data_IF_946560915872
#
_entry.id   IF_946560915872
#
_cell.length_a   1.000
_cell.length_b   1.000
_cell.length_c   1.000
_cell.angle_alpha   90.00
_cell.angle_beta   90.00
_cell.angle_gamma   90.00
#
_symmetry.space_group_name_H-M   'P 1'
#
loop_
_entity.id
_entity.type
_entity.pdbx_description
1 polymer ?
#
# COMPACT_ATOMS: atom_id res chain seq x y z
N UNK A 1 -15.79 -13.78 -8.48
CA UNK A 1 -15.13 -13.32 -7.74
C UNK A 1 -14.81 -11.60 -8.58
N UNK A 2 -14.52 -10.98 -8.02
CA UNK A 2 -14.74 -9.37 -8.55
C UNK A 2 -14.02 -8.59 -7.35
N UNK A 3 -12.73 -7.67 -7.75
CA UNK A 3 -12.07 -7.06 -6.60
C UNK A 3 -11.84 -5.48 -7.06
N UNK A 4 -12.43 -4.37 -6.39
CA UNK A 4 -12.71 -3.18 -7.03
C UNK A 4 -10.79 -2.39 -5.37
N UNK A 5 -10.25 -1.58 -7.09
CA UNK A 5 -9.07 -1.09 -6.18
C UNK A 5 -8.51 0.43 -6.80
N UNK A 6 -8.01 1.19 -6.27
CA UNK A 6 -7.45 2.58 -6.89
C UNK A 6 -7.73 3.94 -5.95
N UNK A 7 -7.44 4.70 -6.15
CA UNK A 7 -7.33 5.83 -5.30
C UNK A 7 -8.81 6.28 -5.49
N UNK A 8 -9.32 5.97 -4.02
CA UNK A 8 -10.62 6.12 -3.92
C UNK A 8 -10.79 6.02 -1.99
N UNK A 9 -10.28 7.06 -1.27
CA UNK A 9 -10.89 7.47 -0.13
C UNK A 9 -12.33 7.86 0.22
N UNK A 10 -12.62 7.36 1.07
CA UNK A 10 -13.90 7.52 1.47
C UNK A 10 -14.78 8.56 1.63
N UNK A 11 -13.91 9.32 1.96
CA UNK A 11 -14.01 10.90 3.10
C UNK A 11 -14.35 12.06 1.39
N UNK A 12 -13.57 11.56 0.38
CA UNK A 12 -13.12 12.37 -0.94
C UNK A 12 -14.67 12.23 -1.98
N UNK A 13 -15.03 10.29 -1.83
CA UNK A 13 -15.59 10.12 -2.56
C UNK A 13 -17.58 10.76 -2.20
N UNK A 14 -17.63 10.44 -0.63
CA UNK A 14 -18.86 11.37 0.19
C UNK A 14 -18.77 12.53 -0.68
N UNK A 15 -17.88 13.49 -1.07
CA UNK A 15 -17.68 15.44 -1.10
C UNK A 15 -17.86 15.11 -2.89
N UNK A 16 -18.07 13.36 -3.34
CA UNK A 16 -17.94 13.70 -4.76
C UNK A 16 -16.97 14.37 -5.88
N UNK A 17 -15.96 14.60 -4.82
CA UNK A 17 -14.50 14.64 -5.41
C UNK A 17 -14.75 13.63 -7.00
N UNK A 18 -13.62 14.00 -7.75
CA UNK A 18 -13.12 13.13 -8.99
C UNK A 18 -12.33 12.08 -8.91
N UNK A 19 -12.84 11.23 -8.92
CA UNK A 19 -11.40 9.49 -8.52
C UNK A 19 -11.67 8.60 -9.00
N UNK A 20 -10.93 7.76 -9.43
CA UNK A 20 -11.20 6.77 -10.02
C UNK A 20 -10.98 5.24 -9.74
N UNK A 21 -11.50 4.01 -9.94
CA UNK A 21 -11.17 2.71 -9.58
C UNK A 21 -10.91 1.47 -10.81
N UNK A 22 -10.30 0.82 -10.34
CA UNK A 22 -10.11 -0.43 -11.32
C UNK A 22 -11.08 -1.57 -10.76
N UNK A 23 -11.77 -2.19 -11.24
CA UNK A 23 -12.60 -3.53 -10.78
C UNK A 23 -11.85 -4.44 -12.10
N UNK A 24 -11.64 -5.69 -10.93
CA UNK A 24 -10.52 -6.18 -11.70
C UNK A 24 -11.41 -7.63 -11.54
N UNK A 25 -12.03 -8.56 -13.17
CA UNK A 25 -12.77 -10.01 -12.95
C UNK A 25 -12.12 -10.56 -13.81
N UNK A 26 -11.94 -12.01 -13.72
CA UNK A 26 -11.44 -13.36 -14.63
C UNK A 26 -12.90 -13.29 -15.47
N UNK A 27 -13.73 -13.06 -15.43
CA UNK A 27 -15.14 -13.12 -16.31
C UNK A 27 -15.01 -11.61 -16.26
N UNK A 28 -14.77 -11.01 -17.88
CA UNK A 28 -14.78 -9.47 -18.50
C UNK A 28 -16.51 -8.96 -18.24
N UNK A 29 -17.44 -9.94 -18.67
CA UNK A 29 -18.86 -9.69 -18.38
C UNK A 29 -18.95 -9.10 -17.10
N UNK A 30 -18.81 -9.71 -15.73
CA UNK A 30 -18.87 -9.45 -14.49
C UNK A 30 -18.48 -8.08 -14.11
N UNK A 31 -16.67 -8.04 -15.00
CA UNK A 31 -16.20 -6.60 -14.46
C UNK A 31 -16.90 -5.66 -15.26
N UNK A 32 -17.65 -5.78 -16.30
CA UNK A 32 -18.57 -4.39 -17.12
C UNK A 32 -19.33 -4.43 -16.08
N UNK A 33 -20.21 -5.31 -15.85
CA UNK A 33 -21.68 -5.02 -14.90
C UNK A 33 -21.40 -4.57 -14.07
N UNK A 34 -20.45 -4.87 -13.47
CA UNK A 34 -19.94 -3.86 -12.32
C UNK A 34 -19.15 -2.60 -12.34
N UNK A 35 -18.88 -2.51 -13.30
CA UNK A 35 -18.53 -0.76 -14.42
C UNK A 35 -19.38 -0.08 -14.33
N UNK A 36 -20.86 -0.65 -14.80
CA UNK A 36 -22.03 0.14 -14.98
C UNK A 36 -22.60 0.24 -13.55
N UNK A 37 -22.37 -0.39 -12.91
CA UNK A 37 -23.47 -0.30 -11.11
C UNK A 37 -22.36 0.80 -10.32
N UNK A 38 -20.68 0.90 -10.62
CA UNK A 38 -20.00 1.73 -9.75
C UNK A 38 -19.78 3.31 -10.25
N UNK A 39 -19.97 3.15 -11.71
CA UNK A 39 -19.69 4.54 -12.20
C UNK A 39 -20.31 5.70 -12.25
N UNK A 40 -19.67 6.60 -11.57
CA UNK A 40 -20.63 8.07 -11.55
C UNK A 40 -20.00 9.69 -12.23
N UNK A 41 -20.63 10.36 -12.40
CA UNK A 41 -20.02 11.73 -13.06
C UNK A 41 -18.94 12.19 -12.64
N UNK A 42 -18.64 11.39 -11.36
CA UNK A 42 -17.01 11.86 -10.64
C UNK A 42 -16.42 11.13 -10.48
N UNK A 43 -17.14 9.33 -10.27
CA UNK A 43 -16.34 8.37 -10.39
C UNK A 43 -16.24 7.84 -11.47
N UNK A 44 -14.99 7.67 -12.17
CA UNK A 44 -14.78 7.13 -12.91
C UNK A 44 -13.84 5.97 -12.96
N UNK A 45 -14.64 4.46 -13.68
CA UNK A 45 -14.10 2.81 -13.26
C UNK A 45 -13.71 2.12 -14.01
N UNK A 46 -12.43 1.65 -14.31
CA UNK A 46 -11.95 0.59 -15.57
C UNK A 46 -12.27 -0.35 -15.11
N UNK A 47 -11.47 -1.43 -15.84
CA UNK A 47 -11.84 -2.82 -16.34
C UNK A 47 -10.62 -3.57 -16.44
N UNK A 48 -10.30 -4.53 -15.30
CA UNK A 48 -9.12 -5.37 -15.87
C UNK A 48 -9.34 -6.90 -15.42
N UNK A 49 -8.41 -7.85 -16.04
CA UNK A 49 -8.90 -8.93 -15.69
C UNK A 49 -7.57 -9.81 -14.37
N UNK A 50 -7.01 -8.58 -14.85
CA UNK A 50 -5.54 -9.68 -13.64
C UNK A 50 -6.37 -8.97 -12.29
N UNK A 51 -6.89 -10.07 -11.64
CA UNK A 51 -7.00 -9.70 -10.59
C UNK A 51 -6.14 -10.11 -9.03
N UNK A 52 -5.09 -10.89 -9.42
CA UNK A 52 -3.70 -11.32 -8.73
C UNK A 52 -3.08 -9.83 -8.41
N UNK A 53 -3.00 -9.41 -9.03
CA UNK A 53 -2.07 -8.27 -9.20
C UNK A 53 -2.90 -6.91 -8.63
N UNK A 54 -4.01 -7.27 -9.20
CA UNK A 54 -4.91 -5.69 -8.09
C UNK A 54 -4.92 -5.85 -7.04
N UNK A 55 -5.19 -7.59 -6.38
CA UNK A 55 -5.16 -7.41 -4.41
C UNK A 55 -3.87 -7.82 -4.10
N UNK A 56 -2.67 -7.85 -4.83
CA UNK A 56 -1.30 -7.67 -4.26
C UNK A 56 -1.18 -6.37 -3.96
N UNK A 57 -1.25 -5.39 -5.01
CA UNK A 57 -0.95 -4.65 -5.25
C UNK A 57 -1.56 -3.25 -4.11
N UNK A 58 -3.20 -3.73 -3.73
CA UNK A 58 -4.11 -3.26 -2.48
C UNK A 58 -3.60 -3.68 -1.35
N UNK A 59 -2.67 -4.96 -1.14
CA UNK A 59 -2.55 -5.19 0.25
C UNK A 59 -1.32 -4.93 0.60
N UNK A 60 -0.24 -4.37 -0.19
CA UNK A 60 0.93 -3.94 -0.25
C UNK A 60 1.09 -2.62 0.22
N UNK A 61 0.50 -1.85 -0.47
CA UNK A 61 0.46 -0.42 -0.65
C UNK A 61 0.15 0.01 0.88
N UNK A 62 -0.59 -0.64 1.74
CA UNK A 62 -0.86 -0.60 3.35
C UNK A 62 -0.02 -0.92 4.50
N UNK A 63 1.38 -1.38 3.57
CA UNK A 63 2.65 -1.23 4.46
C UNK A 63 3.54 -0.99 4.64
N UNK A 64 3.45 0.14 2.86
CA UNK A 64 4.47 1.05 2.37
C UNK A 64 3.80 2.46 2.96
N UNK A 65 2.61 2.25 3.26
CA UNK A 65 1.86 3.85 4.04
C UNK A 65 2.44 3.98 5.38
N UNK A 66 2.50 2.88 5.89
CA UNK A 66 3.11 2.23 7.36
C UNK A 66 4.37 2.89 7.34
N UNK A 67 5.37 2.68 6.33
CA UNK A 67 6.52 3.08 6.02
C UNK A 67 6.87 4.37 6.14
N UNK A 68 6.13 4.69 4.86
CA UNK A 68 6.06 6.27 4.62
C UNK A 68 5.68 7.21 6.15
N UNK A 69 4.56 7.07 6.57
CA UNK A 69 3.95 7.17 7.82
C UNK A 69 5.61 7.69 9.12
N UNK A 70 5.81 6.50 9.20
CA UNK A 70 7.26 6.28 10.02
C UNK A 70 8.55 7.14 9.44
N UNK A 71 8.60 7.22 8.50
CA UNK A 71 9.07 8.32 7.89
C UNK A 71 8.69 10.03 8.40
N UNK A 72 7.83 9.86 8.15
CA UNK A 72 6.95 11.25 8.99
C UNK A 72 7.36 11.96 9.76
N UNK A 73 7.22 10.57 10.43
CA UNK A 73 6.97 10.97 12.58
C UNK A 73 8.47 11.04 13.00
N UNK A 74 9.26 10.25 12.25
CA UNK A 74 10.77 10.65 12.39
C UNK A 74 11.38 11.75 11.92
N UNK A 75 10.51 12.90 11.34
CA UNK A 75 10.65 14.23 10.94
C UNK A 75 11.41 14.10 9.58
N UNK A 76 11.60 13.12 8.66
CA UNK A 76 12.12 12.77 7.09
C UNK A 76 11.15 13.62 6.37
N UNK A 77 11.97 14.34 5.53
CA UNK A 77 11.03 15.46 4.69
C UNK A 77 11.02 14.30 3.13
N UNK A 78 10.09 15.27 2.46
CA UNK A 78 9.83 14.71 0.77
C UNK A 78 10.53 14.28 0.47
N UNK A 79 11.94 13.67 0.31
CA UNK A 79 13.04 13.38 -0.75
C UNK A 79 12.99 11.58 0.14
N UNK A 80 12.50 11.90 1.49
CA UNK A 80 12.95 10.23 1.75
C UNK A 80 11.38 9.76 1.39
N UNK A 81 10.42 10.19 2.25
CA UNK A 81 8.98 9.70 1.42
C UNK A 81 8.67 9.16 0.01
N UNK A 82 9.07 10.55 -1.02
CA UNK A 82 9.74 10.05 -2.49
C UNK A 82 10.50 8.23 -2.56
N UNK A 83 11.04 8.19 -2.00
CA UNK A 83 12.33 7.25 -2.00
C UNK A 83 11.58 5.85 -1.32
N UNK A 84 10.96 5.77 -0.27
CA UNK A 84 9.88 4.64 0.18
C UNK A 84 8.84 4.17 -0.41
N UNK A 85 7.92 5.72 -1.05
CA UNK A 85 7.01 5.47 -2.21
C UNK A 85 7.37 4.59 -3.67
N UNK A 86 8.60 5.12 -3.73
CA UNK A 86 9.21 4.33 -5.13
C UNK A 86 10.10 2.58 -4.92
N UNK A 87 10.23 2.94 -4.26
CA UNK A 87 11.47 1.59 -3.68
C UNK A 87 9.83 0.29 -3.43
N UNK A 88 8.89 0.91 -2.80
CA UNK A 88 7.56 0.22 -2.01
C UNK A 88 7.15 -0.31 -3.55
N UNK A 89 6.88 0.53 -4.29
CA UNK A 89 6.67 0.42 -5.76
C UNK A 89 7.17 -1.00 -6.54
N UNK A 90 8.75 -0.75 -6.63
CA UNK A 90 9.33 -1.57 -7.11
C UNK A 90 9.15 -3.35 -6.48
N UNK A 91 9.12 -3.01 -5.12
CA UNK A 91 8.25 -4.33 -4.41
C UNK A 91 7.11 -4.64 -4.43
N UNK A 92 6.10 -4.20 -4.61
CA UNK A 92 4.92 -4.29 -5.82
C UNK A 92 4.89 -4.65 -7.35
N UNK A 93 5.81 -4.35 -8.12
CA UNK A 93 5.81 -4.71 -9.36
C UNK A 93 6.85 -6.52 -9.33
N UNK A 94 7.55 -6.53 -8.10
CA UNK A 94 8.63 -7.54 -8.39
C UNK A 94 7.93 -8.52 -8.06
N UNK A 95 6.85 -8.44 -7.00
CA UNK A 95 5.47 -9.64 -6.42
C UNK A 95 4.66 -9.71 -7.41
N UNK A 96 4.21 -9.00 -8.22
CA UNK A 96 3.13 -8.70 -8.77
C UNK A 96 3.43 -9.57 -10.35
N UNK A 97 4.73 -9.61 -10.69
CA UNK A 97 5.66 -9.99 -11.89
C UNK A 97 5.97 -11.65 -11.15
N UNK A 98 5.99 -12.16 -10.30
CA UNK A 98 6.29 -13.41 -10.17
C UNK A 98 5.19 -14.04 -9.92
N UNK A 99 3.82 -13.72 -9.83
CA UNK A 99 2.51 -13.96 -9.84
C UNK A 99 1.95 -14.38 -11.35
N UNK A 100 2.98 -13.78 -12.31
CA UNK A 100 2.14 -13.43 -13.63
C UNK A 100 1.60 -12.30 -13.70
N UNK A 101 1.09 -11.47 -12.66
CA UNK A 101 0.31 -10.29 -13.24
C UNK A 101 0.77 -9.17 -14.23
N UNK A 102 0.24 -8.37 -14.49
CA UNK A 102 0.30 -7.68 -15.67
C UNK A 102 1.17 -6.24 -15.60
N UNK A 103 2.45 -6.28 -16.10
CA UNK A 103 3.44 -5.14 -15.48
C UNK A 103 2.31 -4.07 -15.34
N UNK A 104 1.70 -2.93 -16.37
CA UNK A 104 1.34 -2.03 -16.07
C UNK A 104 0.02 -2.08 -14.64
N UNK A 105 -0.57 -3.32 -13.98
CA UNK A 105 -1.51 -3.46 -13.16
C UNK A 105 -0.77 -2.71 -11.70
N UNK A 106 0.59 -2.83 -11.56
CA UNK A 106 1.82 -2.08 -10.87
C UNK A 106 1.74 -0.53 -10.96
N UNK A 107 2.14 -0.47 -11.99
CA UNK A 107 2.15 1.18 -12.60
C UNK A 107 1.03 1.74 -13.01
N UNK A 108 -0.36 1.03 -12.50
CA UNK A 108 -1.38 1.90 -13.13
C UNK A 108 -2.31 2.10 -11.63
N UNK A 109 -3.93 2.59 -11.94
CA UNK A 109 -4.70 3.49 -11.02
C UNK A 109 -4.48 2.10 -9.66
N UNK A 110 -4.29 0.99 -10.08
CA UNK A 110 -5.03 -0.39 -8.52
C UNK A 110 -3.19 -0.47 -8.03
N UNK A 111 -2.17 -0.40 -8.65
CA UNK A 111 -0.84 0.28 -7.93
C UNK A 111 -0.41 1.08 -7.71
N UNK A 112 0.43 1.79 -8.97
CA UNK A 112 0.96 3.50 -8.32
C UNK A 112 0.02 4.28 -7.96
N UNK A 113 -1.26 4.34 -8.48
CA UNK A 113 -2.16 5.60 -8.33
C UNK A 113 -2.81 5.34 -6.49
N UNK A 114 -3.22 3.93 -6.38
CA UNK A 114 -3.95 3.82 -4.96
C UNK A 114 -2.83 3.73 -4.04
N UNK A 115 -1.58 3.93 -3.98
CA UNK A 115 0.06 3.88 -3.25
C UNK A 115 0.17 5.02 -2.84
N UNK A 116 0.22 6.00 -4.25
CA UNK A 116 0.29 7.27 -4.26
C UNK A 116 -0.53 8.26 -3.15
N UNK A 117 -1.96 7.88 -3.40
CA UNK A 117 -2.83 8.40 -2.58
C UNK A 117 -2.99 8.35 -1.28
N UNK A 118 -2.54 6.86 -1.12
CA UNK A 118 -2.91 6.22 0.87
C UNK A 118 -1.55 6.57 1.13
N UNK A 119 -0.27 7.13 0.56
CA UNK A 119 0.84 7.77 1.26
C UNK A 119 0.63 8.76 1.59
N UNK A 120 0.48 10.14 0.29
CA UNK A 120 0.19 11.12 0.55
C UNK A 120 -1.11 11.52 1.49
N UNK A 121 -1.62 10.87 1.56
CA UNK A 121 -2.79 11.54 2.51
C UNK A 121 -2.99 11.81 4.05
N UNK A 122 -3.51 12.26 4.32
CA UNK A 122 -3.41 12.37 6.06
C UNK A 122 -5.15 11.35 6.67
N UNK A 123 -6.00 11.40 5.82
CA UNK A 123 -6.52 10.82 5.92
C UNK A 123 -6.39 9.05 5.82
N UNK A 124 -5.13 8.54 5.26
CA UNK A 124 -4.96 7.20 5.15
C UNK A 124 -4.25 6.97 7.03
N UNK A 125 -5.11 5.92 7.16
CA UNK A 125 -4.85 5.07 8.73
C UNK A 125 -3.83 4.20 8.58
N UNK A 126 -3.57 3.99 7.28
CA UNK A 126 -2.07 3.40 7.71
C UNK A 126 -0.51 4.25 7.45
N UNK A 127 -0.93 5.47 6.75
CA UNK A 127 0.02 6.31 6.80
C UNK A 127 0.39 7.27 8.24
N UNK A 128 -1.04 7.50 8.61
CA UNK A 128 -1.36 8.38 10.27
C UNK A 128 -0.54 7.51 11.48
N UNK A 129 -1.09 6.35 11.33
CA UNK A 129 -0.60 4.85 12.39
C UNK A 129 0.97 5.09 12.13
N UNK A 130 1.61 4.98 11.22
CA UNK A 130 3.13 5.03 11.12
C UNK A 130 3.71 6.40 11.54
N UNK A 131 2.76 7.25 11.59
CA UNK A 131 3.36 9.11 11.53
C UNK A 131 3.70 8.48 12.98
N UNK A 132 2.64 8.53 14.02
CA UNK A 132 2.15 7.65 15.45
C UNK A 132 3.50 7.18 15.60
N UNK A 133 4.08 5.61 15.41
CA UNK A 133 5.09 4.88 15.43
C UNK A 133 6.09 6.17 15.41
N UNK A 134 6.57 6.54 14.65
CA UNK A 134 7.69 6.99 14.32
C UNK A 134 7.65 8.17 15.22
N UNK A 135 7.26 9.00 15.84
CA UNK A 135 6.89 9.79 17.10
C UNK A 135 6.87 9.48 18.20
N UNK A 136 5.99 8.18 18.59
CA UNK A 136 6.23 8.09 19.59
C UNK A 136 7.36 6.72 20.21
N UNK A 137 8.30 6.62 18.90
CA UNK A 137 9.54 5.42 19.08
C UNK A 137 8.70 4.36 19.24
N UNK A 138 8.19 4.08 19.35
CA UNK A 138 7.32 2.03 19.15
C UNK A 138 5.68 2.24 18.77
N UNK A 139 6.05 1.18 18.00
CA UNK A 139 4.62 -0.08 17.85
C UNK A 139 3.31 0.34 19.22
N UNK A 140 4.32 -0.50 20.26
CA UNK A 140 3.11 -0.74 21.34
C UNK A 140 2.75 1.20 22.35
N UNK A 141 3.93 2.04 21.51
CA UNK A 141 3.27 3.37 22.46
C UNK A 141 2.30 3.64 21.14
N UNK A 142 2.20 3.91 20.34
CA UNK A 142 1.72 4.24 19.09
C UNK A 142 0.00 3.28 19.43
N UNK A 143 -0.16 2.11 19.51
CA UNK A 143 -0.91 0.84 19.79
C UNK A 143 -1.54 1.54 20.57
N UNK A 144 -1.11 2.49 21.60
CA UNK A 144 -2.26 2.76 22.95
C UNK A 144 -2.68 4.00 22.56
N UNK A 145 -2.49 5.08 21.74
CA UNK A 145 -3.23 6.09 21.38
C UNK A 145 -4.16 6.04 20.47
N UNK A 146 -3.84 4.90 19.35
CA UNK A 146 -4.90 4.56 18.07
C UNK A 146 -5.71 3.30 17.80
N UNK A 147 -7.06 3.59 17.96
CA UNK A 147 -8.06 2.94 18.15
C UNK A 147 -8.32 2.32 16.88
N UNK A 148 -8.20 3.16 15.95
CA UNK A 148 -8.54 2.55 14.86
C UNK A 148 -7.74 0.66 14.16
N UNK A 149 -8.56 0.39 13.45
CA UNK A 149 -7.77 -0.83 12.73
C UNK A 149 -6.87 0.04 11.55
N UNK A 150 -5.77 -0.87 11.22
CA UNK A 150 -4.61 -0.29 10.24
C UNK A 150 -4.45 -1.64 9.53
N UNK A 151 -5.16 -1.82 8.55
CA UNK A 151 -4.87 -3.35 7.79
C UNK A 151 -3.25 -3.45 7.49
N UNK A 152 -2.48 -2.40 7.27
CA UNK A 152 -1.48 -2.70 7.05
C UNK A 152 -0.19 -3.28 8.04
N UNK A 153 -0.73 -3.15 9.31
CA UNK A 153 0.08 -4.22 10.32
C UNK A 153 -0.36 -5.35 10.31
N UNK A 154 -1.79 -6.18 9.94
CA UNK A 154 -2.29 -7.46 9.92
C UNK A 154 -1.53 -7.77 9.09
N UNK A 155 -1.44 -7.11 7.46
CA UNK A 155 -1.17 -7.35 6.16
C UNK A 155 0.76 -7.82 5.84
N UNK A 156 1.34 -7.43 7.01
CA UNK A 156 2.36 -7.39 6.66
C UNK A 156 3.39 -8.78 6.76
N UNK A 157 2.87 -9.49 7.85
CA UNK A 157 3.41 -10.53 7.69
C UNK A 157 2.45 -11.77 6.60
N UNK A 158 1.60 -11.38 6.15
CA UNK A 158 0.96 -12.36 5.15
C UNK A 158 1.64 -12.17 3.73
N UNK A 159 2.37 -10.69 3.11
CA UNK A 159 2.82 -10.37 2.45
C UNK A 159 4.47 -10.76 2.65
N UNK A 160 5.14 -11.15 3.44
CA UNK A 160 6.00 -11.50 3.41
C UNK A 160 5.94 -13.17 2.83
N UNK A 161 4.72 -14.06 3.41
CA UNK A 161 4.65 -15.21 3.35
C UNK A 161 4.55 -15.64 2.50
N UNK A 162 3.94 -14.88 1.18
CA UNK A 162 3.37 -14.62 -0.34
C UNK A 162 4.94 -14.50 -1.16
N UNK A 163 5.47 -13.61 -0.65
CA UNK A 163 6.93 -13.31 -1.42
C UNK A 163 7.80 -14.29 -0.92
N UNK A 164 7.91 -14.76 0.14
CA UNK A 164 9.32 -15.81 0.02
C UNK A 164 8.82 -17.39 -0.42
N UNK A 165 7.18 -17.59 -0.46
CA UNK A 165 7.05 -18.43 -1.42
C UNK A 165 7.24 -18.46 -3.29
N UNK A 166 7.50 -16.70 -3.29
CA UNK A 166 8.05 -17.05 -4.84
C UNK A 166 9.17 -16.66 -5.07
N UNK A 167 10.12 -16.35 -3.58
CA UNK A 167 11.78 -15.72 -4.03
C UNK A 167 11.66 -14.67 -4.08
N UNK A 168 10.84 -14.21 -3.45
CA UNK A 168 10.87 -12.03 -4.20
C UNK A 168 10.79 -11.51 -2.66
N UNK A 169 12.46 -10.79 -2.64
CA UNK A 169 12.65 -9.97 -1.53
C UNK A 169 12.09 -9.14 -1.16
N UNK A 170 11.31 -8.27 -0.04
CA UNK A 170 10.37 -7.08 0.35
C UNK A 170 11.16 -6.82 1.39
N UNK A 171 12.20 -5.77 1.54
CA UNK A 171 12.95 -5.59 2.67
C UNK A 171 12.00 -4.18 3.11
N UNK A 172 11.36 -3.71 2.42
CA UNK A 172 10.41 -2.53 3.27
C UNK A 172 9.48 -3.06 4.12
N UNK A 173 8.89 -4.08 3.79
CA UNK A 173 8.09 -4.98 4.14
C UNK A 173 8.48 -5.84 5.46
N UNK A 174 9.65 -6.25 5.41
CA UNK A 174 10.45 -7.13 6.11
C UNK A 174 10.55 -6.19 7.34
N UNK A 175 11.03 -4.97 7.15
CA UNK A 175 11.52 -3.34 8.16
C UNK A 175 10.48 -3.35 8.99
N UNK A 176 8.99 -2.70 8.58
CA UNK A 176 7.59 -2.61 9.11
C UNK A 176 7.65 -3.70 9.75
N UNK A 177 7.03 -5.15 9.33
CA UNK A 177 7.10 -6.19 10.43
C UNK A 177 8.33 -6.44 11.42
N UNK A 178 9.23 -6.43 11.25
CA UNK A 178 9.98 -6.92 12.48
C UNK A 178 10.05 -5.44 13.78
N UNK A 179 9.65 -4.14 13.05
CA UNK A 179 9.16 -2.93 13.87
C UNK A 179 7.99 -3.45 14.62
N UNK A 180 6.88 -3.59 13.89
CA UNK A 180 5.62 -4.46 14.59
C UNK A 180 5.78 -5.30 16.02
N UNK A 181 7.00 -6.16 15.25
CA UNK A 181 7.37 -7.44 16.54
C UNK A 181 8.21 -6.96 17.44
N UNK A 182 8.52 -5.12 17.50
CA UNK A 182 9.23 -5.00 18.53
C UNK A 182 10.79 -5.16 18.04
N UNK A 183 11.46 -5.94 17.19
CA UNK A 183 12.27 -6.29 16.97
C UNK A 183 13.29 -5.05 16.60
N UNK A 184 13.14 -4.19 16.13
CA UNK A 184 14.15 -3.20 15.74
C UNK A 184 13.13 -1.79 16.05
N UNK A 185 13.81 -0.65 16.31
CA UNK A 185 13.16 0.48 16.81
C UNK A 185 12.92 1.44 15.27
N UNK A 186 11.75 2.60 15.21
CA UNK A 186 11.61 3.00 14.13
C UNK A 186 13.04 3.47 13.15
N UNK A 187 14.06 4.20 14.06
CA UNK A 187 15.26 4.53 13.59
C UNK A 187 15.98 3.64 12.82
N UNK A 188 16.07 2.53 13.70
CA UNK A 188 16.79 1.05 12.96
C UNK A 188 15.96 0.58 11.72
N UNK A 189 14.70 0.69 11.41
CA UNK A 189 13.86 0.48 10.70
C UNK A 189 14.11 1.28 9.30
N UNK A 190 14.34 2.20 9.24
CA UNK A 190 14.98 3.49 8.71
C UNK A 190 15.75 3.39 7.55
N UNK A 191 17.41 3.22 8.71
CA UNK A 191 18.34 2.93 9.01
C UNK A 191 19.11 1.25 7.51
N UNK A 192 17.94 0.87 8.48
CA UNK A 192 18.02 -0.28 7.01
C UNK A 192 17.77 -0.65 5.90
N UNK A 193 16.83 0.62 6.00
CA UNK A 193 16.15 0.99 4.61
C UNK A 193 17.54 1.81 3.31
N UNK A 194 17.80 2.47 4.64
CA UNK A 194 19.25 3.51 3.28
C UNK A 194 20.30 2.60 3.56
N UNK A 195 20.56 1.21 4.00
CA UNK A 195 21.71 0.17 3.85
C UNK A 195 21.41 -0.97 2.48
N UNK A 196 20.12 -0.84 1.91
CA UNK A 196 19.96 -1.50 0.97
C UNK A 196 20.36 -1.25 -0.39
N UNK A 197 21.03 -2.09 -1.00
CA UNK A 197 21.95 -1.83 -2.29
C UNK A 197 21.25 -1.63 -3.04
N UNK A 198 21.58 -0.43 -4.11
CA UNK A 198 20.83 -0.04 -5.39
C UNK A 198 20.90 -0.93 -6.77
N UNK A 199 21.83 -2.43 -6.55
CA UNK A 199 21.52 -3.03 -7.45
C UNK A 199 20.54 -3.80 -7.85
#
# INVERSE_FOLDING_TARGET
IAVITGPNLADELILRQPAAAVIASQSPELAKELQEIFKAKYYRVYTSTDVMGCELAGAVKNVIALAVGIAIGLGFGENTQAMVITRGLNEVARLCAAHGSEPLTAAGLAGMGDLVATCGSPLSRNRTFGEAIGRSGSYENARQVFSRTVEGVASASAVIEVAHRVGVEVPIIEAVADLIKGLVSPQQAMDRLMKISTE
#
